data_IF_570109910486
#
_entry.id   IF_570109910486
#
_cell.length_a   1.000
_cell.length_b   1.000
_cell.length_c   1.000
_cell.angle_alpha   90.00
_cell.angle_beta   90.00
_cell.angle_gamma   90.00
#
_symmetry.space_group_name_H-M   'P 1'
#
loop_
_entity.id
_entity.type
_entity.pdbx_description
1 polymer ?
#
# COMPACT_ATOMS: atom_id res chain seq x y z
N UNK A 1 10.57 -18.54 60.45
CA UNK A 1 9.88 -18.17 61.29
C UNK A 1 10.25 -19.02 62.94
N UNK A 2 10.66 -20.28 62.70
CA UNK A 2 11.21 -20.35 64.24
C UNK A 2 12.93 -20.13 64.26
N UNK A 3 14.00 -20.33 62.93
CA UNK A 3 15.32 -19.45 63.67
C UNK A 3 15.04 -18.20 63.79
N UNK A 4 14.33 -17.33 63.82
CA UNK A 4 14.45 -15.85 63.84
C UNK A 4 14.25 -15.70 65.17
N UNK A 5 12.95 -16.41 66.04
CA UNK A 5 12.95 -16.40 67.18
C UNK A 5 13.97 -16.89 68.34
N UNK A 6 14.89 -17.46 67.32
CA UNK A 6 16.26 -17.88 68.61
C UNK A 6 16.89 -17.07 68.43
N UNK A 7 17.30 -16.07 67.48
CA UNK A 7 18.12 -15.20 67.36
C UNK A 7 17.45 -13.78 68.16
N UNK A 8 16.44 -13.57 68.47
CA UNK A 8 15.75 -12.19 69.41
C UNK A 8 16.09 -12.58 70.44
N UNK A 9 16.26 -14.46 71.08
CA UNK A 9 16.39 -14.31 72.29
C UNK A 9 17.57 -14.16 73.16
N UNK A 10 19.00 -14.58 72.15
CA UNK A 10 20.17 -14.53 72.33
C UNK A 10 20.55 -12.72 72.71
N UNK A 11 20.16 -11.91 72.19
CA UNK A 11 20.71 -10.29 72.53
C UNK A 11 19.66 -9.84 72.80
N UNK A 12 18.83 -9.93 73.68
CA UNK A 12 17.87 -9.04 75.04
C UNK A 12 17.12 -8.25 73.52
N UNK A 13 16.94 -8.44 72.68
CA UNK A 13 15.65 -7.53 72.05
C UNK A 13 14.48 -7.77 72.27
N UNK A 14 14.12 -7.16 73.21
CA UNK A 14 12.68 -7.22 73.64
C UNK A 14 11.90 -7.23 72.90
N UNK A 15 11.01 -8.77 72.49
CA UNK A 15 10.05 -8.87 71.10
C UNK A 15 9.08 -8.25 70.71
N UNK A 16 8.64 -7.61 71.73
CA UNK A 16 7.75 -6.04 71.28
C UNK A 16 8.42 -5.35 70.00
N UNK A 17 10.05 -5.14 70.38
CA UNK A 17 10.30 -4.08 69.17
C UNK A 17 10.52 -4.79 67.66
N UNK A 18 10.89 -6.29 67.59
CA UNK A 18 10.82 -7.38 66.83
C UNK A 18 9.39 -7.29 65.98
N UNK A 19 8.65 -7.32 66.73
CA UNK A 19 6.99 -7.87 66.54
C UNK A 19 6.66 -6.90 65.86
N UNK A 20 7.19 -5.40 65.97
CA UNK A 20 6.39 -4.03 65.64
C UNK A 20 7.57 -3.89 64.27
N UNK A 21 8.86 -4.37 63.91
CA UNK A 21 9.67 -4.04 63.07
C UNK A 21 8.99 -4.93 62.06
N UNK A 22 8.48 -6.11 62.26
CA UNK A 22 7.88 -6.95 61.04
C UNK A 22 6.81 -6.64 60.41
N UNK A 23 5.64 -5.93 61.34
CA UNK A 23 4.20 -5.20 61.18
C UNK A 23 5.06 -4.26 60.26
N UNK A 24 5.47 -3.34 60.44
CA UNK A 24 6.13 -2.35 60.04
C UNK A 24 6.45 -2.74 57.97
N UNK A 25 7.18 -3.63 58.14
CA UNK A 25 7.47 -4.23 57.06
C UNK A 25 7.05 -4.89 56.23
N UNK A 26 5.47 -5.83 56.56
CA UNK A 26 4.38 -6.29 56.03
C UNK A 26 3.92 -5.32 55.69
N UNK A 27 3.26 -3.89 56.14
CA UNK A 27 2.49 -2.47 55.86
C UNK A 27 3.48 -2.35 54.55
N UNK A 28 4.56 -1.95 54.35
CA UNK A 28 5.28 -1.36 53.71
C UNK A 28 5.12 -2.35 52.60
N UNK A 29 5.15 -3.84 52.46
CA UNK A 29 5.06 -4.62 51.19
C UNK A 29 3.66 -4.49 50.91
N UNK A 30 2.71 -4.41 51.60
CA UNK A 30 1.26 -4.11 51.28
C UNK A 30 1.04 -3.08 50.49
N UNK A 31 1.65 -1.78 50.93
CA UNK A 31 1.46 -0.63 50.34
C UNK A 31 2.09 -0.20 49.32
N UNK A 32 3.50 -1.43 48.83
CA UNK A 32 3.99 -1.50 47.78
C UNK A 32 3.35 -2.53 46.51
N UNK A 33 2.27 -3.18 46.92
CA UNK A 33 1.76 -4.30 45.88
C UNK A 33 0.43 -3.11 45.47
N UNK A 34 -0.19 -2.63 46.63
CA UNK A 34 -1.22 -1.69 46.46
C UNK A 34 -0.65 -0.87 45.30
N UNK A 35 0.67 -0.30 45.24
CA UNK A 35 0.83 1.02 44.51
C UNK A 35 1.30 0.29 43.06
N UNK A 36 1.71 -1.09 43.00
CA UNK A 36 1.99 -1.61 41.86
C UNK A 36 0.34 -1.89 41.16
N UNK A 37 -0.19 -2.54 42.03
CA UNK A 37 -1.99 -2.68 41.41
C UNK A 37 -2.31 -1.32 40.94
N UNK A 38 -2.19 -0.22 41.90
CA UNK A 38 -2.79 0.94 41.08
C UNK A 38 -2.07 1.81 39.79
N UNK A 39 -0.93 1.23 39.27
CA UNK A 39 -0.39 1.94 38.16
C UNK A 39 -0.60 1.02 37.30
N UNK A 40 -0.89 -0.41 37.55
CA UNK A 40 -1.56 -1.06 36.74
C UNK A 40 -2.89 -1.09 36.58
N UNK A 41 -3.81 -0.58 37.05
CA UNK A 41 -5.31 0.09 36.81
C UNK A 41 -5.22 1.24 36.00
N UNK A 42 -4.44 2.31 36.31
CA UNK A 42 -4.31 3.32 35.93
C UNK A 42 -3.93 3.03 34.58
N UNK A 43 -2.79 1.97 33.86
CA UNK A 43 -2.14 1.75 32.77
C UNK A 43 -3.43 0.75 31.82
N UNK A 44 -4.33 0.29 33.14
CA UNK A 44 -5.82 -0.27 31.87
C UNK A 44 -6.73 0.63 31.77
N UNK A 45 -6.80 1.54 32.71
CA UNK A 45 -7.44 2.54 31.95
C UNK A 45 -7.47 3.64 31.02
N UNK A 46 -6.19 4.59 31.09
CA UNK A 46 -5.33 4.58 30.28
C UNK A 46 -5.72 4.34 28.82
N UNK A 47 -5.08 2.77 29.13
CA UNK A 47 -5.78 1.87 27.91
C UNK A 47 -7.09 1.22 26.92
N UNK A 48 -7.87 1.73 28.19
CA UNK A 48 -9.19 1.70 27.57
C UNK A 48 -9.92 2.99 27.33
N UNK A 49 -9.33 3.84 28.10
CA UNK A 49 -9.94 5.47 27.34
C UNK A 49 -8.85 5.47 26.23
N UNK A 50 -7.92 5.23 25.87
CA UNK A 50 -7.38 5.49 24.75
C UNK A 50 -7.90 4.81 23.23
N UNK A 51 -8.48 3.27 23.57
CA UNK A 51 -9.01 2.68 22.67
C UNK A 51 -10.43 3.04 22.47
N UNK A 52 -11.38 3.60 23.41
CA UNK A 52 -12.32 4.39 23.18
C UNK A 52 -12.32 5.79 22.33
N UNK A 53 -10.82 6.30 22.68
CA UNK A 53 -10.25 7.47 22.21
C UNK A 53 -10.23 7.30 20.88
N UNK A 54 -9.70 6.26 20.72
CA UNK A 54 -9.52 5.56 18.79
C UNK A 54 -10.53 5.08 18.58
N UNK A 55 -11.85 4.01 19.20
CA UNK A 55 -12.95 4.61 18.41
C UNK A 55 -13.70 5.97 17.93
N UNK A 56 -13.79 6.54 19.28
CA UNK A 56 -14.39 8.16 18.87
C UNK A 56 -13.82 8.59 17.80
N UNK A 57 -12.39 8.72 17.87
CA UNK A 57 -11.88 8.97 16.87
C UNK A 57 -11.87 8.47 15.28
N UNK A 58 -11.93 7.46 14.88
CA UNK A 58 -12.75 6.51 14.23
C UNK A 58 -14.21 6.71 14.03
N UNK A 59 -14.87 7.05 14.55
CA UNK A 59 -16.16 7.31 14.15
C UNK A 59 -16.57 9.10 13.88
N UNK A 60 -15.40 9.86 14.50
CA UNK A 60 -15.57 11.13 14.44
C UNK A 60 -14.45 11.42 12.91
N UNK A 61 -13.61 10.14 12.45
CA UNK A 61 -13.11 9.98 11.11
C UNK A 61 -13.92 9.54 10.28
N UNK A 62 -14.89 8.82 10.66
CA UNK A 62 -16.09 7.91 9.69
C UNK A 62 -16.99 9.33 9.56
N UNK A 63 -18.13 10.35 10.21
CA UNK A 63 -18.49 11.31 9.96
C UNK A 63 -17.48 12.58 9.56
N UNK A 64 -16.27 12.65 9.79
CA UNK A 64 -15.37 13.51 8.96
C UNK A 64 -15.48 12.99 7.46
N UNK A 65 -15.37 11.76 7.35
CA UNK A 65 -15.28 11.28 6.18
C UNK A 65 -16.50 11.54 5.56
N UNK A 66 -17.85 12.54 5.68
CA UNK A 66 -18.37 12.78 4.73
C UNK A 66 -18.00 14.27 4.53
N UNK A 67 -15.94 14.48 4.36
CA UNK A 67 -15.33 15.20 3.38
C UNK A 67 -15.88 15.09 2.37
N UNK A 68 -16.64 16.13 1.21
CA UNK A 68 -17.16 16.29 0.36
C UNK A 68 -15.59 15.47 -0.64
N UNK A 69 -15.91 14.60 -0.81
CA UNK A 69 -15.55 13.65 -2.27
C UNK A 69 -15.37 14.89 -3.38
N UNK A 70 -14.61 15.82 -3.42
CA UNK A 70 -14.77 16.91 -4.87
C UNK A 70 -14.71 15.42 -5.84
N UNK A 71 -15.69 14.94 -6.65
CA UNK A 71 -15.69 14.61 -7.65
C UNK A 71 -15.17 14.95 -8.31
N UNK A 72 -13.84 14.96 -9.25
CA UNK A 72 -13.61 15.71 -10.32
C UNK A 72 -14.42 15.24 -11.09
N UNK A 73 -15.28 15.92 -11.71
CA UNK A 73 -16.58 16.18 -12.70
C UNK A 73 -15.07 16.33 -14.27
N UNK A 74 -15.09 14.86 -14.54
CA UNK A 74 -14.14 14.81 -15.98
C UNK A 74 -15.04 16.38 -17.07
N UNK A 75 -13.83 16.72 -17.34
CA UNK A 75 -13.84 17.84 -18.27
C UNK A 75 -14.58 16.81 -19.80
N UNK A 76 -15.87 17.08 -19.85
CA UNK A 76 -16.15 16.76 -20.79
C UNK A 76 -16.33 17.32 -22.19
N UNK A 77 -15.40 18.28 -22.47
CA UNK A 77 -15.60 19.22 -23.42
C UNK A 77 -14.34 18.78 -24.69
N UNK A 78 -15.57 18.29 -25.48
CA UNK A 78 -14.68 18.37 -26.82
C UNK A 78 -13.63 19.25 -27.16
N UNK A 79 -12.89 18.49 -28.09
CA UNK A 79 -11.73 19.45 -29.36
C UNK A 79 -12.17 19.80 -30.75
N UNK A 80 -12.26 21.05 -30.80
CA UNK A 80 -12.28 21.29 -32.42
C UNK A 80 -11.12 20.30 -33.21
N UNK A 81 -11.01 20.47 -34.84
CA UNK A 81 -9.55 20.29 -35.59
C UNK A 81 -8.80 21.06 -35.15
N UNK A 82 -8.72 21.96 -34.41
CA UNK A 82 -7.24 23.16 -34.54
C UNK A 82 -7.44 22.68 -32.55
N UNK A 83 -7.87 22.33 -31.74
CA UNK A 83 -7.64 21.83 -30.56
C UNK A 83 -8.11 22.74 -29.24
N UNK A 84 -9.01 23.50 -29.82
CA UNK A 84 -9.77 24.52 -29.35
C UNK A 84 -11.24 23.62 -28.52
N UNK A 85 -11.40 23.83 -27.55
CA UNK A 85 -12.28 23.58 -26.60
C UNK A 85 -13.78 24.18 -27.17
N UNK A 86 -14.97 22.75 -27.31
CA UNK A 86 -16.05 22.80 -27.48
C UNK A 86 -17.16 22.98 -26.47
N UNK A 87 -18.25 23.80 -26.57
CA UNK A 87 -19.13 23.41 -25.47
C UNK A 87 -19.78 22.24 -25.68
N UNK A 88 -19.35 21.23 -26.58
CA UNK A 88 -20.78 20.29 -26.59
C UNK A 88 -19.89 18.51 -25.59
N UNK A 89 -20.25 18.21 -24.83
CA UNK A 89 -19.92 16.79 -23.72
C UNK A 89 -19.63 15.98 -25.14
N UNK A 90 -18.15 15.25 -24.75
CA UNK A 90 -17.60 14.09 -25.64
C UNK A 90 -18.80 13.16 -25.11
N UNK A 91 -18.80 12.06 -25.59
CA UNK A 91 -19.41 10.57 -24.84
C UNK A 91 -18.09 10.25 -24.42
N UNK A 92 -18.50 9.43 -22.93
CA UNK A 92 -17.22 8.89 -22.08
C UNK A 92 -16.89 7.78 -23.26
N UNK A 93 -16.29 7.77 -23.58
CA UNK A 93 -15.12 6.62 -24.81
C UNK A 93 -14.77 5.37 -23.34
N UNK A 94 -15.42 4.42 -23.33
CA UNK A 94 -14.77 3.17 -22.31
C UNK A 94 -13.41 3.22 -23.14
N UNK A 95 -12.46 2.42 -21.75
CA UNK A 95 -11.28 1.99 -22.30
C UNK A 95 -11.10 0.76 -22.30
N UNK A 96 -10.32 0.20 -23.43
CA UNK A 96 -10.18 -1.29 -24.10
C UNK A 96 -10.00 -2.00 -22.62
N UNK A 97 -10.67 -3.30 -22.37
CA UNK A 97 -10.96 -4.22 -20.90
C UNK A 97 -9.17 -4.70 -20.46
N UNK A 98 -8.42 -4.97 -21.84
CA UNK A 98 -7.35 -5.06 -21.60
C UNK A 98 -6.16 -3.74 -21.69
N UNK A 99 -6.58 -2.64 -21.90
CA UNK A 99 -6.00 -1.26 -20.82
C UNK A 99 -6.23 -1.27 -19.35
N UNK A 100 -7.99 -1.40 -19.22
CA UNK A 100 -8.41 -1.59 -17.82
C UNK A 100 -7.35 -2.15 -16.82
N UNK A 101 -7.74 -3.48 -17.28
CA UNK A 101 -6.59 -4.82 -16.63
C UNK A 101 -5.53 -4.57 -16.06
N UNK A 102 -4.60 -4.45 -17.09
CA UNK A 102 -3.67 -3.42 -16.75
C UNK A 102 -3.35 -2.44 -15.85
N UNK A 103 -3.75 -1.82 -16.04
CA UNK A 103 -4.13 0.15 -15.72
C UNK A 103 -4.08 -0.65 -13.62
N UNK A 104 -5.14 -1.97 -13.53
CA UNK A 104 -5.38 -1.60 -12.17
C UNK A 104 -3.87 -2.34 -11.40
N UNK A 105 -3.26 -3.01 -12.51
CA UNK A 105 -2.04 -4.21 -11.50
C UNK A 105 -1.14 -2.63 -11.72
N UNK A 106 -1.20 -1.54 -12.32
CA UNK A 106 0.29 -0.40 -12.75
C UNK A 106 -0.43 0.45 -11.94
N UNK A 107 -1.60 0.93 -11.46
CA UNK A 107 -1.86 1.50 -10.33
C UNK A 107 -1.26 0.95 -8.61
N UNK A 108 -1.55 -0.34 -8.58
CA UNK A 108 -1.19 -1.12 -7.70
C UNK A 108 0.77 -0.79 -7.15
N UNK A 109 1.19 -0.69 -8.47
CA UNK A 109 2.58 -0.44 -8.60
C UNK A 109 3.02 1.17 -9.03
N UNK A 110 4.28 1.17 -9.69
CA UNK A 110 4.34 2.33 -10.24
C UNK A 110 3.94 3.01 -11.07
N UNK A 111 2.75 2.83 -11.32
CA UNK A 111 1.94 3.76 -12.41
C UNK A 111 0.85 4.91 -12.08
N UNK A 112 0.95 5.67 -11.98
CA UNK A 112 -0.01 6.94 -12.00
C UNK A 112 -0.96 7.78 -12.82
N UNK A 113 -1.90 8.08 -12.15
CA UNK A 113 -2.59 8.91 -13.10
C UNK A 113 -2.23 10.74 -12.22
N UNK A 114 -2.19 11.60 -13.73
CA UNK A 114 -2.43 12.83 -13.07
C UNK A 114 -2.37 13.68 -14.17
N UNK A 115 -2.53 14.85 -13.91
CA UNK A 115 -3.27 16.02 -14.66
C UNK A 115 -2.14 16.77 -15.01
N UNK A 116 -2.69 17.77 -16.14
CA UNK A 116 -1.06 18.41 -17.20
C UNK A 116 -1.37 19.65 -16.32
N UNK A 117 -2.66 20.36 -16.07
CA UNK A 117 -3.29 21.54 -16.07
C UNK A 117 -3.90 21.84 -14.50
N UNK A 118 -2.75 22.51 -13.51
CA UNK A 118 -3.48 22.61 -12.40
C UNK A 118 -3.81 24.04 -12.20
N UNK A 119 -4.94 24.56 -11.05
CA UNK A 119 -4.80 26.07 -10.78
C UNK A 119 -4.05 26.23 -9.35
N UNK A 120 -3.88 27.30 -9.35
CA UNK A 120 -2.63 27.49 -7.43
C UNK A 120 -2.96 27.05 -6.97
N UNK A 121 -4.51 26.32 -6.50
CA UNK A 121 -4.68 25.68 -5.95
C UNK A 121 -4.39 24.76 -5.55
N UNK A 122 -3.65 23.95 -7.14
CA UNK A 122 -3.13 22.45 -6.77
C UNK A 122 -4.20 21.75 -7.45
N UNK A 123 -5.64 21.85 -7.62
CA UNK A 123 -6.51 21.26 -7.99
C UNK A 123 -6.61 21.42 -9.56
N UNK A 124 -7.28 19.86 -10.66
CA UNK A 124 -7.06 20.03 -11.97
C UNK A 124 -8.36 21.05 -12.23
N UNK A 125 -8.20 22.05 -13.41
CA UNK A 125 -8.34 22.98 -13.70
C UNK A 125 -9.71 22.06 -14.46
N UNK A 126 -11.09 22.65 -14.29
CA UNK A 126 -11.97 22.03 -15.07
C UNK A 126 -12.20 21.67 -16.11
N UNK A 127 -10.84 21.90 -17.15
CA UNK A 127 -10.83 21.52 -18.91
C UNK A 127 -10.18 20.34 -18.76
N UNK A 128 -9.54 20.31 -17.56
CA UNK A 128 -8.15 18.95 -17.84
C UNK A 128 -8.63 17.12 -17.75
N UNK A 129 -8.20 17.13 -18.38
CA UNK A 129 -8.51 15.33 -18.24
C UNK A 129 -7.32 14.66 -17.76
N UNK A 130 -7.11 13.64 -16.90
CA UNK A 130 -5.93 12.68 -16.24
C UNK A 130 -5.44 11.97 -17.68
N UNK A 131 -4.10 11.93 -17.24
CA UNK A 131 -3.34 10.94 -17.91
C UNK A 131 -2.52 9.76 -17.37
N UNK A 132 -2.49 8.51 -17.74
CA UNK A 132 -1.71 7.71 -17.59
C UNK A 132 -0.27 8.22 -17.57
N UNK A 133 0.82 8.09 -16.82
CA UNK A 133 1.94 7.80 -16.91
C UNK A 133 2.73 6.94 -15.85
N UNK A 134 3.88 6.36 -16.51
CA UNK A 134 5.37 5.51 -15.88
C UNK A 134 6.52 5.62 -16.00
N UNK A 135 7.27 5.40 -15.55
CA UNK A 135 8.96 5.50 -15.31
C UNK A 135 8.99 3.94 -14.97
N UNK A 136 9.92 3.50 -15.86
CA UNK A 136 10.46 2.15 -15.14
C UNK A 136 12.05 2.27 -15.93
N UNK A 137 12.29 1.00 -15.04
CA UNK A 137 14.19 0.88 -15.55
C UNK A 137 14.35 0.15 -17.06
N UNK A 138 12.72 -1.46 -17.08
CA UNK A 138 13.23 -1.96 -18.22
C UNK A 138 12.78 -1.58 -19.13
N UNK A 139 13.49 -1.37 -20.24
CA UNK A 139 13.42 -0.82 -21.86
C UNK A 139 12.10 -2.01 -22.26
N UNK A 140 12.65 -2.94 -22.28
CA UNK A 140 11.32 -4.10 -22.95
C UNK A 140 9.88 -4.18 -22.31
N UNK A 141 10.14 -3.69 -21.18
CA UNK A 141 8.79 -3.85 -20.63
C UNK A 141 8.08 -2.42 -20.53
N UNK A 142 8.88 -1.51 -20.34
CA UNK A 142 8.28 -0.10 -21.11
C UNK A 142 7.76 -0.52 -22.44
N UNK A 143 8.30 -1.06 -23.38
CA UNK A 143 8.27 -0.88 -24.85
C UNK A 143 6.84 -1.69 -25.11
N UNK A 144 7.00 -2.94 -24.41
CA UNK A 144 5.63 -3.77 -24.29
C UNK A 144 3.96 -2.72 -24.13
N UNK A 145 4.31 -2.30 -22.76
CA UNK A 145 3.59 -1.53 -22.60
C UNK A 145 3.03 -0.41 -23.18
N UNK A 146 4.00 0.37 -23.61
CA UNK A 146 3.32 1.30 -24.64
C UNK A 146 3.02 1.04 -26.22
N UNK A 147 3.25 -0.06 -26.52
CA UNK A 147 3.14 -0.74 -27.93
C UNK A 147 2.02 -1.45 -28.24
N UNK A 148 2.00 -2.53 -26.83
CA UNK A 148 0.90 -3.98 -27.16
C UNK A 148 -0.18 -3.34 -26.02
N UNK A 149 -0.19 -2.55 -25.03
CA UNK A 149 -1.03 -2.79 -23.95
C UNK A 149 -1.82 -1.44 -24.08
N UNK A 150 -1.03 -0.03 -24.30
CA UNK A 150 -1.49 1.03 -23.70
C UNK A 150 -1.50 2.02 -25.35
N UNK A 151 -1.39 1.28 -26.18
CA UNK A 151 -1.34 1.75 -27.85
C UNK A 151 -3.05 2.37 -28.35
N UNK A 152 -4.12 1.85 -27.64
CA UNK A 152 -4.90 2.53 -28.14
C UNK A 152 -5.27 3.95 -27.90
N UNK A 153 -4.02 4.54 -26.03
CA UNK A 153 -4.63 5.50 -25.45
C UNK A 153 -3.37 6.50 -25.23
N UNK A 154 -1.99 6.20 -25.94
CA UNK A 154 -1.04 6.62 -26.06
C UNK A 154 -0.79 7.35 -27.61
N UNK A 155 -0.03 8.23 -27.60
CA UNK A 155 0.66 9.08 -28.99
C UNK A 155 1.22 7.49 -29.77
N UNK A 156 2.24 8.03 -30.47
CA UNK A 156 3.28 7.18 -31.52
C UNK A 156 4.38 8.13 -31.40
N UNK A 157 4.96 8.59 -29.86
CA UNK A 157 5.63 9.08 -29.26
C UNK A 157 6.29 8.02 -28.68
N UNK A 158 7.49 7.52 -28.74
CA UNK A 158 8.19 6.34 -27.55
C UNK A 158 8.25 6.50 -26.41
N UNK A 159 8.67 5.82 -26.00
CA UNK A 159 9.57 6.04 -24.40
C UNK A 159 10.30 7.07 -24.16
N UNK A 160 10.78 8.05 -23.51
CA UNK A 160 11.28 8.85 -23.09
C UNK A 160 12.89 8.42 -22.05
N UNK A 161 13.81 8.04 -23.14
CA UNK A 161 14.98 7.54 -21.71
C UNK A 161 15.25 8.74 -21.12
N UNK A 162 15.71 8.58 -19.72
CA UNK A 162 16.39 9.08 -18.57
C UNK A 162 17.62 8.95 -18.15
N UNK A 163 18.57 9.51 -18.08
CA UNK A 163 19.26 10.59 -18.60
C UNK A 163 18.93 10.73 -19.99
N UNK A 164 18.87 11.79 -20.75
CA UNK A 164 18.94 12.28 -22.26
C UNK A 164 19.66 11.76 -22.80
N UNK A 165 19.97 11.00 -23.67
CA UNK A 165 21.12 10.58 -24.27
C UNK A 165 22.58 11.62 -24.65
N UNK A 166 21.68 12.49 -25.34
CA UNK A 166 22.39 13.98 -25.71
C UNK A 166 23.02 14.64 -24.41
N UNK A 167 22.87 13.90 -23.30
CA UNK A 167 23.82 14.15 -21.83
C UNK A 167 25.44 13.56 -22.23
N UNK A 168 25.40 12.19 -22.99
CA UNK A 168 26.38 11.44 -22.83
C UNK A 168 26.44 10.31 -21.86
N UNK A 169 25.47 11.03 -20.75
CA UNK A 169 25.13 9.78 -19.64
C UNK A 169 24.49 8.16 -19.86
N UNK A 170 24.97 7.35 -19.40
CA UNK A 170 24.11 5.76 -19.79
C UNK A 170 22.06 6.62 -19.15
N UNK A 171 21.38 5.56 -19.92
CA UNK A 171 20.06 5.85 -19.69
C UNK A 171 19.75 4.73 -17.82
N UNK A 172 19.01 5.16 -17.47
CA UNK A 172 18.37 4.64 -16.55
C UNK A 172 17.20 3.95 -16.42
N UNK A 173 16.61 4.93 -17.07
CA UNK A 173 14.64 4.69 -17.09
C UNK A 173 14.13 5.12 -18.34
N UNK A 174 13.18 4.83 -18.50
CA UNK A 174 12.21 5.22 -19.38
C UNK A 174 10.89 5.15 -19.53
N UNK A 175 10.23 6.76 -19.75
CA UNK A 175 9.13 7.00 -19.35
C UNK A 175 8.05 6.86 -20.28
N UNK A 176 7.07 6.70 -20.37
CA UNK A 176 5.82 7.25 -21.30
C UNK A 176 4.56 7.50 -20.81
N UNK A 177 3.47 8.23 -21.20
CA UNK A 177 2.28 8.80 -21.16
C UNK A 177 0.91 8.54 -22.07
N UNK A 178 0.33 8.49 -21.83
CA UNK A 178 -1.30 8.58 -22.51
C UNK A 178 -1.55 9.74 -23.20
N UNK A 179 -2.38 9.87 -23.54
CA UNK A 179 -3.29 11.17 -24.09
C UNK A 179 -4.39 11.19 -22.87
N UNK A 180 -4.54 12.97 -22.20
CA UNK A 180 -5.28 12.95 -21.42
C UNK A 180 -6.82 12.82 -21.59
N UNK A 181 -8.00 11.77 -21.35
CA UNK A 181 -8.89 11.10 -21.38
C UNK A 181 -9.89 11.26 -20.29
N UNK A 182 -10.78 11.42 -20.15
CA UNK A 182 -12.14 11.62 -19.22
C UNK A 182 -12.35 10.29 -18.81
N UNK A 183 -12.58 9.19 -19.13
CA UNK A 183 -12.28 8.13 -18.59
C UNK A 183 -11.10 7.59 -17.82
N UNK A 184 -9.75 8.58 -17.85
CA UNK A 184 -8.88 8.06 -16.97
C UNK A 184 -8.87 9.03 -15.69
N UNK A 185 -9.60 9.92 -15.92
CA UNK A 185 -9.83 11.10 -14.81
C UNK A 185 -11.32 10.48 -13.81
N UNK A 186 -12.32 9.62 -14.66
CA UNK A 186 -13.13 8.51 -13.69
C UNK A 186 -12.26 7.76 -12.87
N UNK A 187 -11.31 6.83 -13.29
CA UNK A 187 -10.57 6.21 -12.81
C UNK A 187 -9.77 6.71 -12.12
N UNK A 188 -9.28 7.58 -11.62
CA UNK A 188 -8.43 9.09 -10.64
C UNK A 188 -9.20 8.46 -9.69
N UNK A 189 -10.54 9.14 -9.92
CA UNK A 189 -11.49 9.35 -8.81
C UNK A 189 -11.64 8.26 -8.05
N UNK A 190 -11.80 7.11 -8.65
CA UNK A 190 -11.35 6.00 -7.68
C UNK A 190 -9.98 5.43 -7.06
N UNK A 191 -9.24 6.38 -7.22
CA UNK A 191 -7.99 6.08 -6.45
C UNK A 191 -6.94 6.99 -5.83
N UNK A 192 -7.63 8.33 -5.73
CA UNK A 192 -6.91 9.55 -5.15
C UNK A 192 -7.97 10.18 -4.79
N UNK A 193 -7.43 10.86 -3.61
CA UNK A 193 -8.21 11.37 -2.46
C UNK A 193 -7.34 12.79 -2.38
N UNK A 194 -8.15 13.91 -2.19
CA UNK A 194 -7.57 15.06 -2.07
C UNK A 194 -7.37 15.47 -0.49
N UNK A 195 -5.81 15.68 -0.08
CA UNK A 195 -5.32 16.10 0.92
C UNK A 195 -5.47 17.26 1.07
N UNK A 196 -6.17 18.41 2.02
CA UNK A 196 -6.28 19.46 2.39
C UNK A 196 -4.98 19.84 3.08
N UNK A 197 -4.19 19.18 3.74
CA UNK A 197 -2.95 19.28 4.32
C UNK A 197 -1.38 19.39 3.58
N UNK A 198 -2.15 17.99 2.46
CA UNK A 198 -0.33 18.31 1.35
C UNK A 198 -0.82 19.25 0.13
N UNK A 199 -1.66 19.45 0.13
CA UNK A 199 -2.27 20.73 -1.06
C UNK A 199 -2.24 19.51 -2.25
N UNK A 200 -2.40 18.61 -2.12
CA UNK A 200 -2.37 17.12 -3.32
C UNK A 200 -3.50 16.28 -2.98
N UNK A 201 -3.56 15.56 -4.56
CA UNK A 201 -4.26 14.24 -4.43
C UNK A 201 -3.54 12.96 -3.52
N UNK A 202 -3.64 12.07 -3.05
CA UNK A 202 -2.76 10.94 -2.31
C UNK A 202 -3.31 9.53 -3.05
N UNK A 203 -2.77 8.84 -3.23
CA UNK A 203 -3.23 7.78 -3.79
C UNK A 203 -3.91 6.63 -2.98
N UNK A 204 -4.95 6.16 -3.25
CA UNK A 204 -5.50 4.96 -2.26
C UNK A 204 -5.89 3.38 -2.89
N UNK A 205 -5.67 2.45 -1.92
CA UNK A 205 -6.58 1.49 -2.59
C UNK A 205 -8.18 1.31 -2.85
N UNK A 206 -8.44 1.59 -3.79
CA UNK A 206 -10.24 1.60 -4.16
C UNK A 206 -10.70 0.47 -3.13
N UNK A 207 -11.95 0.75 -2.24
CA UNK A 207 -12.92 -0.28 -1.65
C UNK A 207 -13.13 -1.88 -2.59
N UNK A 208 -13.47 -0.93 -3.58
CA UNK A 208 -14.14 -2.20 -5.09
C UNK A 208 -12.81 -2.98 -5.51
N UNK A 209 -11.43 -2.96 -5.19
CA UNK A 209 -10.42 -3.33 -5.60
C UNK A 209 -10.22 -4.92 -5.92
N UNK A 210 -11.39 -5.44 -5.37
CA UNK A 210 -11.66 -6.85 -4.79
C UNK A 210 -12.42 -7.40 -6.37
N UNK A 211 -13.08 -6.20 -7.19
CA UNK A 211 -14.09 -6.95 -8.23
C UNK A 211 -12.91 -6.14 -9.63
N UNK A 212 -12.15 -4.94 -9.18
CA UNK A 212 -11.10 -4.72 -10.36
C UNK A 212 -10.34 -5.42 -10.47
N UNK A 213 -9.61 -6.42 -9.66
CA UNK A 213 -8.01 -6.87 -10.06
C UNK A 213 -8.27 -7.80 -10.06
N UNK A 214 -7.73 -8.17 -11.77
CA UNK A 214 -8.07 -9.66 -12.29
C UNK A 214 -6.45 -10.34 -12.75
N UNK A 215 -6.60 -11.35 -12.95
CA UNK A 215 -5.07 -12.22 -13.19
C UNK A 215 -4.32 -11.48 -14.06
N UNK A 216 -4.64 -10.56 -14.83
CA UNK A 216 -4.20 -9.96 -15.68
C UNK A 216 -3.13 -8.39 -14.83
N UNK A 217 -4.44 -7.97 -13.75
CA UNK A 217 -3.88 -6.67 -13.00
C UNK A 217 -2.82 -7.53 -11.79
N UNK A 218 -2.95 -8.45 -11.35
CA UNK A 218 -2.27 -9.37 -10.70
C UNK A 218 -0.53 -9.49 -11.54
N UNK A 219 -0.76 -10.10 -12.78
CA UNK A 219 0.57 -10.39 -13.54
C UNK A 219 1.27 -9.22 -13.63
N UNK A 220 0.26 -7.53 -14.09
CA UNK A 220 1.06 -6.29 -13.98
C UNK A 220 1.60 -5.82 -13.01
N UNK A 221 0.93 -5.75 -11.85
CA UNK A 221 1.12 -5.73 -10.17
C UNK A 221 2.42 -6.12 -10.30
N UNK A 222 2.79 -7.56 -10.17
CA UNK A 222 3.91 -8.70 -10.00
C UNK A 222 4.83 -7.94 -11.14
N UNK A 223 4.74 -7.67 -12.15
CA UNK A 223 5.81 -7.10 -13.36
C UNK A 223 6.23 -5.81 -13.11
N UNK A 224 5.20 -4.76 -12.10
CA UNK A 224 6.29 -3.53 -11.57
C UNK A 224 6.86 -3.81 -10.38
N UNK A 225 6.17 -4.47 -9.40
CA UNK A 225 6.90 -4.30 -7.87
C UNK A 225 6.87 -5.24 -7.30
N UNK A 226 6.51 -6.61 -8.34
CA UNK A 226 7.14 -7.93 -7.87
C UNK A 226 8.81 -8.40 -7.55
N UNK A 227 9.05 -9.07 -6.81
CA UNK A 227 10.88 -9.57 -6.58
C UNK A 227 10.85 -10.88 -6.04
N UNK A 228 11.89 -11.65 -6.37
CA UNK A 228 11.89 -12.96 -6.38
C UNK A 228 13.15 -12.92 -4.72
N UNK A 229 12.33 -13.05 -3.31
CA UNK A 229 13.56 -13.57 -2.38
C UNK A 229 13.97 -14.70 -2.26
N UNK A 230 15.34 -14.74 -3.04
CA UNK A 230 16.23 -16.10 -2.61
C UNK A 230 16.27 -16.75 -1.44
N UNK A 231 16.69 -16.15 -0.18
CA UNK A 231 16.61 -17.06 0.91
C UNK A 231 15.56 -17.86 0.98
N UNK A 232 13.93 -17.07 0.65
CA UNK A 232 12.65 -17.64 1.57
C UNK A 232 12.55 -18.02 0.28
N UNK A 233 13.13 -18.43 -0.51
CA UNK A 233 12.39 -18.92 -2.35
C UNK A 233 10.75 -18.47 -2.08
N UNK A 234 10.75 -17.20 -1.87
CA UNK A 234 8.79 -16.84 -2.02
C UNK A 234 9.12 -15.59 -3.81
N UNK A 235 7.72 -15.53 -3.70
CA UNK A 235 7.46 -13.99 -4.50
C UNK A 235 6.73 -13.03 -3.59
N UNK A 236 7.08 -11.79 -3.75
CA UNK A 236 7.10 -10.63 -2.47
C UNK A 236 7.15 -9.88 -3.19
N UNK A 237 5.66 -8.71 -3.15
CA UNK A 237 5.71 -7.63 -4.04
C UNK A 237 6.02 -6.13 -2.85
N UNK A 238 6.65 -5.43 -3.44
CA UNK A 238 6.70 -4.03 -3.31
C UNK A 238 5.53 -3.11 -2.46
N UNK A 239 5.17 -2.60 -1.75
CA UNK A 239 3.98 -2.33 -1.34
C UNK A 239 4.49 -1.46 -0.08
N UNK A 240 5.25 -0.59 -0.50
CA UNK A 240 6.52 0.17 0.81
C UNK A 240 5.22 1.56 0.61
N UNK A 241 4.46 2.06 0.23
CA UNK A 241 3.93 2.91 0.35
C UNK A 241 2.25 3.05 0.14
N UNK A 242 2.22 1.78 0.93
CA UNK A 242 0.47 1.33 1.63
C UNK A 242 0.96 0.98 2.86
N UNK A 243 -0.34 1.38 3.75
CA UNK A 243 -0.37 1.76 5.10
C UNK A 243 -0.80 -0.18 5.10
N UNK A 244 -0.21 -0.39 6.27
CA UNK A 244 -0.51 -1.46 7.07
C UNK A 244 -2.06 -2.75 6.55
N UNK A 245 -3.04 -1.57 7.06
CA UNK A 245 -4.42 -1.79 6.60
C UNK A 245 -4.66 -2.07 5.48
N UNK A 246 -4.55 -1.15 4.54
CA UNK A 246 -4.32 -1.37 2.49
C UNK A 246 -3.50 -3.05 2.54
N UNK A 247 -2.67 -3.01 3.15
CA UNK A 247 -1.54 -4.71 3.00
C UNK A 247 -2.59 -5.56 3.07
N UNK A 248 -2.98 -5.78 4.42
CA UNK A 248 -4.34 -6.60 4.50
C UNK A 248 -5.51 -6.90 4.19
N UNK A 249 -6.36 -5.69 3.65
CA UNK A 249 -7.21 -5.27 2.76
C UNK A 249 -6.60 -6.06 1.24
N UNK A 250 -5.48 -6.16 1.18
CA UNK A 250 -5.20 -6.88 -0.14
C UNK A 250 -4.62 -8.12 -0.61
N UNK A 251 -4.52 -8.60 0.80
CA UNK A 251 -4.24 -10.18 0.97
C UNK A 251 -5.24 -11.18 1.42
N UNK A 252 -6.09 -10.23 1.68
CA UNK A 252 -7.73 -10.27 1.43
C UNK A 252 -8.53 -11.04 0.63
N UNK A 253 -8.20 -9.96 -0.57
CA UNK A 253 -8.66 -9.57 -1.73
C UNK A 253 -7.60 -11.20 -2.18
N UNK A 254 -6.38 -11.01 -2.26
CA UNK A 254 -5.58 -12.18 -3.05
C UNK A 254 -6.54 -13.48 -2.77
N UNK A 255 -6.70 -13.59 -1.34
CA UNK A 255 -6.68 -14.55 -0.72
C UNK A 255 -8.59 -14.97 -1.29
N UNK A 256 -9.45 -14.04 -1.51
CA UNK A 256 -11.03 -14.27 -1.50
C UNK A 256 -10.85 -14.62 -3.15
N UNK A 257 -10.18 -14.17 -3.88
CA UNK A 257 -10.70 -14.19 -5.49
C UNK A 257 -9.67 -14.92 -5.63
N UNK A 258 -8.34 -15.73 -5.39
CA UNK A 258 -7.39 -16.26 -6.32
C UNK A 258 -6.88 -17.64 -5.44
N UNK A 259 -7.76 -17.30 -4.05
CA UNK A 259 -7.18 -18.67 -3.20
C UNK A 259 -5.67 -18.50 -3.28
N UNK A 260 -5.22 -17.05 -3.46
CA UNK A 260 -3.67 -17.12 -3.06
C UNK A 260 -3.53 -16.97 -1.72
N UNK A 261 -2.52 -17.33 -0.64
CA UNK A 261 -2.21 -17.31 0.74
C UNK A 261 -0.98 -16.40 0.62
N UNK A 262 -0.66 -15.39 1.00
CA UNK A 262 0.08 -14.68 0.92
C UNK A 262 0.08 -14.03 2.81
N UNK A 263 0.78 -13.08 3.26
CA UNK A 263 1.10 -12.75 4.60
C UNK A 263 1.79 -11.25 4.43
N UNK A 264 1.30 -10.60 5.51
CA UNK A 264 2.38 -9.28 5.47
C UNK A 264 3.85 -9.24 6.44
N UNK A 265 4.70 -9.04 5.61
CA UNK A 265 6.02 -8.99 5.89
C UNK A 265 6.77 -7.28 6.13
N UNK A 266 7.22 -7.22 7.19
CA UNK A 266 7.78 -6.01 8.15
C UNK A 266 9.02 -5.51 7.55
N UNK A 267 9.05 -4.37 7.32
CA UNK A 267 10.91 -4.16 6.69
C UNK A 267 11.02 -2.64 7.14
N UNK A 268 12.51 -2.36 7.66
CA UNK A 268 12.64 -1.17 8.46
C UNK A 268 13.58 -0.76 7.11
N UNK A 269 13.45 0.69 6.45
CA UNK A 269 14.06 1.08 5.61
C UNK A 269 14.72 1.41 5.92
N UNK A 270 16.34 1.99 4.86
CA UNK A 270 17.22 3.09 5.56
C UNK A 270 17.15 4.05 6.41
N UNK A 271 15.74 5.37 6.31
CA UNK A 271 15.42 6.16 7.03
C UNK A 271 14.29 5.68 8.56
N UNK A 272 15.03 4.30 8.92
CA UNK A 272 14.30 3.60 9.97
C UNK A 272 12.91 3.96 9.36
N UNK A 273 11.90 4.14 8.71
CA UNK A 273 10.39 4.16 8.99
C UNK A 273 10.13 2.63 8.17
N UNK A 274 9.41 2.09 9.05
CA UNK A 274 8.43 0.71 8.65
C UNK A 274 7.74 0.86 7.98
N UNK A 275 7.95 -0.24 6.56
CA UNK A 275 6.97 -0.63 5.54
C UNK A 275 6.44 -1.82 5.46
N UNK A 276 5.45 -1.88 5.08
CA UNK A 276 5.02 -3.59 4.72
C UNK A 276 5.10 -3.85 2.94
N UNK A 277 5.22 -5.28 2.67
CA UNK A 277 5.16 -6.02 1.63
C UNK A 277 4.72 -7.02 1.67
N UNK A 278 3.51 -7.75 0.42
CA UNK A 278 3.07 -8.64 0.90
C UNK A 278 4.31 -9.83 0.37
N UNK A 279 4.31 -11.20 0.86
CA UNK A 279 5.03 -12.06 0.74
C UNK A 279 3.85 -13.54 0.72
N UNK A 280 4.01 -13.69 -0.26
CA UNK A 280 3.10 -15.02 -1.07
C UNK A 280 3.72 -16.25 -0.08
N UNK A 281 3.15 -17.24 0.17
CA UNK A 281 3.48 -18.08 0.68
C UNK A 281 4.56 -19.71 -0.16
N UNK A 282 5.29 -19.80 0.49
CA UNK A 282 6.43 -20.40 -0.68
C UNK A 282 6.09 -21.77 -0.71
N UNK A 283 4.76 -22.64 -0.28
CA UNK A 283 4.39 -23.56 -0.18
C UNK A 283 4.00 -23.75 -1.58
N UNK A 284 4.46 -24.98 -2.52
CA UNK A 284 4.46 -25.26 -3.65
C UNK A 284 3.29 -25.24 -4.63
N UNK A 285 1.98 -25.52 -4.25
CA UNK A 285 0.61 -25.22 -4.15
C UNK A 285 0.35 -23.94 -4.49
N UNK A 286 0.83 -22.97 -3.14
CA UNK A 286 0.31 -22.24 -3.61
C UNK A 286 1.03 -21.20 -4.92
N UNK A 287 2.57 -21.12 -4.78
CA UNK A 287 3.67 -20.95 -6.37
C UNK A 287 2.98 -21.31 -6.90
N UNK A 288 2.75 -22.95 -7.38
CA UNK A 288 2.13 -23.45 -8.65
C UNK A 288 0.73 -22.36 -9.57
N UNK A 289 -0.14 -22.05 -8.52
CA UNK A 289 -1.12 -21.77 -8.53
C UNK A 289 -1.48 -19.85 -9.04
N UNK A 290 -0.31 -19.71 -8.34
CA UNK A 290 0.10 -17.75 -8.62
C UNK A 290 0.65 -17.92 -10.12
N UNK A 291 2.10 -18.95 -10.24
CA UNK A 291 2.18 -19.11 -11.14
C UNK A 291 1.42 -19.56 -12.77
N UNK A 292 0.65 -20.54 -12.34
CA UNK A 292 -0.64 -20.45 -13.51
C UNK A 292 -1.25 -19.81 -14.09
N UNK A 293 -1.75 -18.51 -12.60
CA UNK A 293 -2.60 -17.76 -12.98
C UNK A 293 -2.12 -16.28 -13.47
N UNK A 294 -1.13 -16.09 -13.62
CA UNK A 294 -0.25 -15.04 -13.83
C UNK A 294 0.58 -15.05 -15.33
N UNK A 295 1.14 -16.58 -15.81
CA UNK A 295 2.14 -16.60 -16.50
C UNK A 295 1.63 -16.03 -17.99
N UNK A 296 0.23 -16.81 -18.07
CA UNK A 296 -0.36 -15.89 -19.37
C UNK A 296 -0.32 -14.70 -19.85
N UNK A 297 -0.25 -14.08 -18.72
CA UNK A 297 -0.24 -12.23 -19.14
C UNK A 297 1.38 -11.59 -18.88
N UNK A 298 2.43 -12.82 -18.59
CA UNK A 298 3.24 -11.99 -18.24
C UNK A 298 4.44 -11.83 -19.54
N UNK A 299 4.83 -11.00 -19.55
CA UNK A 299 6.35 -10.67 -20.85
C UNK A 299 7.30 -11.72 -20.62
N UNK A 300 8.17 -12.44 -21.92
CA UNK A 300 8.98 -13.05 -21.59
C UNK A 300 10.41 -11.88 -21.03
N UNK A 301 10.44 -11.09 -20.96
CA UNK A 301 11.55 -10.86 -20.27
C UNK A 301 11.37 -9.98 -18.84
N UNK A 302 10.49 -10.54 -18.23
CA UNK A 302 9.87 -9.77 -16.85
C UNK A 302 9.44 -11.64 -16.16
N UNK A 303 9.52 -12.50 -17.05
CA UNK A 303 9.43 -13.92 -16.59
C UNK A 303 10.51 -14.46 -15.26
N UNK A 304 11.94 -14.00 -14.96
CA UNK A 304 12.73 -13.66 -14.00
C UNK A 304 12.24 -13.67 -12.85
N UNK A 305 11.17 -12.93 -12.72
CA UNK A 305 10.21 -12.71 -11.42
C UNK A 305 9.75 -13.69 -10.74
N UNK A 306 9.09 -14.59 -11.87
CA UNK A 306 8.38 -15.83 -10.89
C UNK A 306 8.73 -17.29 -10.83
N UNK A 307 10.09 -17.08 -11.68
CA UNK A 307 11.36 -17.88 -11.19
C UNK A 307 10.46 -19.16 -11.96
N UNK A 308 10.41 -19.38 -12.87
CA UNK A 308 9.50 -20.81 -13.48
C UNK A 308 10.88 -21.82 -13.46
N UNK A 309 11.76 -21.99 -13.83
CA UNK A 309 13.15 -22.99 -13.68
C UNK A 309 12.74 -23.81 -13.17
N UNK A 310 12.30 -23.87 -11.80
CA UNK A 310 12.09 -24.68 -10.75
C UNK A 310 10.84 -26.08 -10.83
N UNK A 311 9.78 -24.63 -11.85
CA UNK A 311 8.66 -25.70 -11.65
C UNK A 311 8.09 -25.93 -12.50
N UNK A 312 8.64 -25.91 -13.56
CA UNK A 312 8.47 -26.59 -14.96
C UNK A 312 9.21 -28.17 -15.32
N UNK A 313 10.10 -28.82 -14.01
CA UNK A 313 10.44 -29.97 -14.20
C UNK A 313 9.14 -30.86 -13.85
N UNK A 314 8.35 -30.53 -13.74
CA UNK A 314 6.89 -31.57 -13.23
C UNK A 314 5.95 -31.39 -14.62
N UNK A 315 6.37 -31.57 -15.50
CA UNK A 315 5.01 -32.20 -16.52
C UNK A 315 6.16 -33.18 -17.94
#
# INVERSE_FOLDING_TARGET
MLACLRFASLHGFNSYFFYLYLVILILFVILAIFKIFFENIIDIIIYFTSESALELSSIAISDSFNLTCLSVLPAHLARDKKGRFISKPLPLEPLPNKVVEALVGELLADGHLGFTHKGEDGKPKPTTNALFAMTLKSKKFVHYLWQEVYKPICTNTPPRPWPNPKTGKPVRQYAFSSRCLASLSQIHNQWYVWSNTLNTFIKIVPSNIGELLTPMGLAHWIMGDGYRNKADKTIEICTDNFTFSEVEFLINVLKDKFDLVATPKKRIQANKKVCWRIRFSGKPENISKLISLVRPHFIPSMLYKLNISRYLNIN
#
